data_IF_254451406416
#
_entry.id   IF_254451406416
#
_cell.length_a   1.000
_cell.length_b   1.000
_cell.length_c   1.000
_cell.angle_alpha   90.00
_cell.angle_beta   90.00
_cell.angle_gamma   90.00
#
_symmetry.space_group_name_H-M   'P 1'
#
loop_
_entity.id
_entity.type
_entity.pdbx_description
1 polymer ?
#
# COMPACT_ATOMS: atom_id res chain seq x y z
N UNK A 1 -62.70 -2.71 1.16
CA UNK A 1 -61.86 -2.00 -0.10
C UNK A 1 -60.43 -1.35 0.42
N UNK A 2 -60.89 -0.01 0.22
CA UNK A 2 -59.57 0.92 0.46
C UNK A 2 -58.57 0.65 1.27
N UNK A 3 -58.96 0.29 2.62
CA UNK A 3 -57.66 -0.10 3.67
C UNK A 3 -57.09 -1.48 3.12
N UNK A 4 -57.90 -2.87 2.18
CA UNK A 4 -56.45 -3.59 1.87
C UNK A 4 -55.96 -3.07 0.30
N UNK A 5 -56.15 -2.02 0.00
CA UNK A 5 -55.39 -1.27 -0.80
C UNK A 5 -54.41 -0.33 -0.12
N UNK A 6 -54.54 -0.04 0.67
CA UNK A 6 -53.72 0.53 1.41
C UNK A 6 -52.64 -0.16 1.95
N UNK A 7 -52.95 -1.04 2.70
CA UNK A 7 -52.26 -2.15 3.39
C UNK A 7 -50.92 -2.55 2.14
N UNK A 8 -51.72 -3.07 1.57
CA UNK A 8 -50.74 -3.26 0.14
C UNK A 8 -49.53 -2.99 -0.79
N UNK A 9 -49.80 -1.56 -0.60
CA UNK A 9 -49.08 -0.29 -1.05
C UNK A 9 -47.88 -0.14 0.38
N UNK A 10 -48.60 -0.08 1.67
CA UNK A 10 -47.90 0.25 2.95
C UNK A 10 -46.44 -0.99 2.79
N UNK A 11 -47.34 -2.17 2.49
CA UNK A 11 -46.36 -3.28 2.70
C UNK A 11 -45.04 -3.65 0.93
N UNK A 12 -45.03 -2.84 0.05
CA UNK A 12 -44.62 -2.97 -0.71
C UNK A 12 -43.11 -2.06 -0.66
N UNK A 13 -44.02 -1.03 0.09
CA UNK A 13 -42.97 0.50 0.65
C UNK A 13 -41.71 -0.47 1.82
N UNK A 14 -42.64 -1.17 2.49
CA UNK A 14 -41.46 -1.67 3.70
C UNK A 14 -40.75 -2.59 2.73
N UNK A 15 -41.26 -3.40 1.85
CA UNK A 15 -40.13 -4.65 1.37
C UNK A 15 -38.78 -3.75 1.03
N UNK A 16 -39.33 -2.55 -0.04
CA UNK A 16 -38.36 -2.27 -1.15
C UNK A 16 -37.31 -1.43 0.23
N UNK A 17 -37.84 -0.76 0.96
CA UNK A 17 -37.03 -0.27 2.17
C UNK A 17 -35.80 -1.23 2.93
N UNK A 18 -36.53 -2.31 3.01
CA UNK A 18 -35.44 -3.17 3.42
C UNK A 18 -34.39 -3.83 2.89
N UNK A 19 -34.76 -3.76 1.50
CA UNK A 19 -33.54 -4.16 0.25
C UNK A 19 -32.93 -3.24 0.49
N UNK A 20 -32.97 -1.41 0.21
CA UNK A 20 -32.16 -0.78 -0.05
C UNK A 20 -31.57 -0.43 1.37
N UNK A 21 -31.98 -0.96 2.94
CA UNK A 21 -30.88 -0.86 3.70
C UNK A 21 -29.64 -1.78 3.55
N UNK A 22 -30.25 -3.13 3.24
CA UNK A 22 -29.56 -4.37 3.13
C UNK A 22 -28.05 -4.35 2.04
N UNK A 23 -28.02 -3.19 1.25
CA UNK A 23 -27.06 -2.94 0.03
C UNK A 23 -26.29 -1.69 0.40
N UNK A 24 -27.14 -1.00 1.14
CA UNK A 24 -25.93 0.44 1.87
C UNK A 24 -25.29 -0.47 3.01
N UNK A 25 -25.80 -1.15 3.58
CA UNK A 25 -24.89 -1.60 4.52
C UNK A 25 -23.65 -2.80 3.95
N UNK A 26 -23.69 -3.38 2.71
CA UNK A 26 -23.00 -4.05 2.00
C UNK A 26 -21.61 -3.27 1.63
N UNK A 27 -22.05 -2.04 1.00
CA UNK A 27 -21.43 -1.02 0.52
C UNK A 27 -20.92 -0.34 1.91
N UNK A 28 -21.12 0.24 2.58
CA UNK A 28 -20.45 0.74 3.95
C UNK A 28 -19.37 0.17 4.38
N UNK A 29 -19.47 -1.80 4.57
CA UNK A 29 -18.95 -2.07 4.91
C UNK A 29 -17.30 -2.66 4.24
N UNK A 30 -17.77 -2.66 3.06
CA UNK A 30 -16.45 -2.78 1.76
C UNK A 30 -16.14 -1.30 1.40
N UNK A 31 -16.84 -0.50 1.70
CA UNK A 31 -15.94 0.76 1.72
C UNK A 31 -14.65 1.37 3.02
N UNK A 32 -15.56 0.75 4.11
CA UNK A 32 -14.28 0.44 5.37
C UNK A 32 -13.61 -0.62 5.21
N UNK A 33 -13.54 -1.14 4.55
CA UNK A 33 -12.40 -2.23 4.42
C UNK A 33 -11.26 -1.76 3.59
N UNK A 34 -11.86 -1.20 2.72
CA UNK A 34 -11.13 -0.58 1.49
C UNK A 34 -9.98 0.69 2.39
N UNK A 35 -10.73 1.36 3.10
CA UNK A 35 -10.42 2.71 4.31
C UNK A 35 -9.13 2.18 4.70
N UNK A 36 -9.60 0.77 5.48
CA UNK A 36 -8.35 0.08 6.22
C UNK A 36 -7.08 -0.50 5.29
N UNK A 37 -7.50 -0.94 4.40
CA UNK A 37 -6.61 -1.32 3.59
C UNK A 37 -5.15 0.09 2.76
N UNK A 38 -6.15 1.08 2.78
CA UNK A 38 -5.57 2.06 2.59
C UNK A 38 -4.67 2.63 3.90
N UNK A 39 -5.32 2.83 4.40
CA UNK A 39 -4.39 2.97 5.73
C UNK A 39 -3.15 2.24 5.95
N UNK A 40 -3.43 1.00 6.65
CA UNK A 40 -2.61 -0.18 6.17
C UNK A 40 -1.32 0.14 5.26
N UNK A 41 -1.61 0.81 4.00
CA UNK A 41 -0.49 1.09 2.84
C UNK A 41 0.57 2.58 3.22
N UNK A 42 -0.73 3.28 3.60
CA UNK A 42 0.04 4.74 4.32
C UNK A 42 1.20 4.41 5.29
N UNK A 43 0.90 3.89 6.11
CA UNK A 43 1.66 3.80 7.41
C UNK A 43 2.69 2.94 6.75
N UNK A 44 2.79 2.09 5.95
CA UNK A 44 4.20 1.60 5.56
C UNK A 44 4.81 2.06 4.74
N UNK A 45 4.43 3.37 3.36
CA UNK A 45 5.15 4.38 2.75
C UNK A 45 5.54 5.02 3.82
N UNK A 46 4.96 5.96 4.64
CA UNK A 46 5.69 6.80 5.47
C UNK A 46 6.98 6.49 6.17
N UNK A 47 6.64 5.14 6.83
CA UNK A 47 8.15 4.28 7.17
C UNK A 47 8.80 4.29 6.45
N UNK A 48 8.86 3.60 5.53
CA UNK A 48 9.58 3.98 3.97
C UNK A 48 10.37 5.04 3.88
N UNK A 49 9.81 6.36 3.78
CA UNK A 49 10.21 7.55 3.83
C UNK A 49 11.20 7.88 4.96
N UNK A 50 10.42 7.64 6.28
CA UNK A 50 11.31 7.97 7.52
C UNK A 50 12.61 6.92 7.36
N UNK A 51 12.67 5.91 6.79
CA UNK A 51 13.42 4.89 6.97
C UNK A 51 14.57 5.58 5.88
N UNK A 52 14.08 6.07 4.60
CA UNK A 52 15.58 6.42 3.54
C UNK A 52 16.12 7.58 4.61
N UNK A 53 15.25 8.29 5.41
CA UNK A 53 16.10 9.52 5.97
C UNK A 53 16.89 9.17 6.89
N UNK A 54 16.63 7.93 7.35
CA UNK A 54 17.87 7.42 8.20
C UNK A 54 19.16 6.86 7.51
N UNK A 55 19.79 7.49 6.49
CA UNK A 55 21.00 7.45 5.96
C UNK A 55 21.07 6.17 5.04
N UNK A 56 19.96 5.39 4.98
CA UNK A 56 19.62 3.98 4.43
C UNK A 56 19.64 3.47 3.03
N UNK A 57 19.54 4.91 2.43
CA UNK A 57 19.53 5.35 0.47
C UNK A 57 21.22 4.52 0.08
N UNK A 58 22.07 4.51 1.22
CA UNK A 58 23.09 3.76 0.43
C UNK A 58 23.09 2.43 0.42
N UNK A 59 22.29 1.47 1.31
CA UNK A 59 21.68 0.75 1.37
C UNK A 59 20.85 0.08 -0.10
N UNK A 60 21.85 0.30 -1.64
CA UNK A 60 20.70 -0.13 -2.45
C UNK A 60 21.63 -1.30 -2.85
N UNK A 61 20.98 -2.28 -3.62
CA UNK A 61 20.84 -3.26 -4.15
C UNK A 61 20.38 -3.55 -5.26
N UNK A 62 20.86 -4.74 -6.44
CA UNK A 62 20.88 -5.36 -7.24
C UNK A 62 19.62 -5.97 -7.31
N UNK A 63 17.79 -5.23 -7.42
CA UNK A 63 16.60 -6.22 -6.86
C UNK A 63 16.70 -6.85 -8.13
N UNK A 64 17.22 -8.44 -8.08
CA UNK A 64 16.91 -9.41 -9.31
C UNK A 64 15.15 -10.08 -9.47
N UNK A 65 14.13 -9.18 -10.10
CA UNK A 65 12.97 -10.02 -9.89
C UNK A 65 12.09 -8.94 -9.15
N UNK A 66 10.90 -9.36 -8.79
CA UNK A 66 9.92 -9.03 -7.47
C UNK A 66 10.91 -9.33 -6.52
N UNK A 67 11.36 -7.92 -5.47
CA UNK A 67 11.67 -7.73 -4.52
C UNK A 67 11.61 -9.08 -3.70
N UNK A 68 12.98 -9.84 -2.97
CA UNK A 68 12.77 -10.80 -2.21
C UNK A 68 11.74 -10.98 -1.45
N UNK A 69 10.88 -11.44 -0.76
CA UNK A 69 9.77 -12.09 -0.48
C UNK A 69 10.02 -11.91 0.86
N UNK A 70 11.33 -12.71 1.58
CA UNK A 70 11.70 -12.61 2.32
C UNK A 70 12.97 -11.74 3.15
N UNK A 71 12.95 -10.08 2.71
CA UNK A 71 13.62 -9.07 2.94
C UNK A 71 12.91 -8.63 3.96
N UNK A 72 13.16 -9.00 5.28
CA UNK A 72 12.61 -8.49 6.06
C UNK A 72 13.87 -6.99 6.96
N UNK A 73 14.72 -6.80 5.86
CA UNK A 73 15.35 -5.33 5.60
C UNK A 73 15.02 -4.44 4.50
N UNK A 74 14.87 -3.36 5.01
CA UNK A 74 14.39 -2.33 3.71
C UNK A 74 15.68 -2.40 2.86
N UNK A 75 15.33 -2.17 1.51
CA UNK A 75 16.52 -2.11 0.71
C UNK A 75 15.69 -1.12 -0.44
N UNK A 76 16.68 -0.21 -0.90
CA UNK A 76 16.85 0.51 -1.96
C UNK A 76 17.11 -0.10 -3.75
N UNK A 77 15.82 -0.43 -4.18
CA UNK A 77 16.20 -1.03 -5.58
C UNK A 77 16.99 -0.17 -6.72
N UNK A 78 18.75 -0.18 -6.89
CA UNK A 78 18.45 0.30 -7.91
C UNK A 78 18.30 -0.28 -9.66
N UNK A 79 17.86 0.68 -10.56
CA UNK A 79 17.90 0.93 -11.73
C UNK A 79 19.21 -0.17 -12.19
N UNK A 80 19.67 -0.48 -12.76
CA UNK A 80 20.83 -1.27 -13.41
C UNK A 80 20.36 -1.00 -14.98
N UNK A 81 20.94 -0.21 -15.58
CA UNK A 81 20.74 0.13 -16.87
C UNK A 81 21.09 -1.66 -17.68
N UNK A 82 19.83 -2.70 -18.24
CA UNK A 82 19.99 -3.67 -18.74
C UNK A 82 18.64 -4.72 -17.74
N UNK A 83 18.66 -4.41 -17.01
CA UNK A 83 17.35 -4.96 -15.75
C UNK A 83 16.27 -3.94 -15.88
N UNK A 84 15.21 -3.76 -16.79
CA UNK A 84 13.90 -3.39 -16.15
C UNK A 84 13.48 -4.19 -14.68
N UNK A 85 14.05 -3.81 -13.96
CA UNK A 85 13.10 -3.82 -12.66
C UNK A 85 12.51 -2.86 -12.76
N UNK A 86 11.27 -3.62 -13.66
CA UNK A 86 9.80 -3.08 -13.92
C UNK A 86 9.44 -3.03 -11.97
N UNK A 87 9.43 -2.24 -11.93
CA UNK A 87 8.95 -1.29 -10.68
C UNK A 87 7.50 -1.58 -10.93
N UNK A 88 6.24 -2.31 -10.34
CA UNK A 88 5.10 -2.69 -10.96
C UNK A 88 4.04 -1.62 -11.12
N UNK A 89 3.95 -0.63 -12.17
CA UNK A 89 2.97 -0.09 -12.11
C UNK A 89 1.77 0.09 -10.92
N UNK A 90 1.44 1.22 -10.38
CA UNK A 90 0.41 1.25 -9.81
C UNK A 90 -0.74 0.55 -9.58
N UNK A 91 -1.69 0.22 -10.82
CA UNK A 91 -2.01 -0.83 -11.81
C UNK A 91 -1.56 -2.30 -11.31
N UNK A 92 -0.51 -2.74 -11.52
CA UNK A 92 -0.04 -3.65 -11.64
C UNK A 92 0.90 -4.46 -10.79
N UNK A 93 0.91 -3.55 -9.36
CA UNK A 93 1.69 -3.72 -8.67
C UNK A 93 1.34 -5.20 -8.24
N UNK A 94 2.30 -6.37 -8.47
CA UNK A 94 2.35 -7.79 -8.21
C UNK A 94 2.76 -8.12 -6.42
N UNK A 95 1.99 -7.62 -5.12
CA UNK A 95 1.66 -8.04 -4.24
C UNK A 95 2.37 -9.23 -3.91
N UNK A 96 2.36 -10.47 -4.91
CA UNK A 96 2.50 -11.41 -4.49
C UNK A 96 3.13 -11.93 -5.78
N UNK A 97 4.37 -12.78 -5.25
CA UNK A 97 5.17 -13.75 -6.37
C UNK A 97 4.12 -14.44 -7.17
N UNK A 98 4.78 -14.96 -8.77
CA UNK A 98 4.10 -16.39 -8.74
C UNK A 98 3.98 -17.59 -8.02
N UNK A 99 4.45 -17.51 -7.03
CA UNK A 99 4.07 -18.64 -6.35
C UNK A 99 3.37 -18.54 -5.40
N UNK A 100 2.27 -16.93 -4.97
CA UNK A 100 1.41 -16.95 -4.49
C UNK A 100 1.91 -16.54 -2.97
N UNK A 101 2.98 -16.07 -2.90
CA UNK A 101 4.04 -15.38 -1.57
C UNK A 101 3.94 -14.29 -1.54
N UNK A 102 3.41 -13.05 -0.70
CA UNK A 102 3.48 -11.83 -0.32
C UNK A 102 5.14 -10.99 -0.77
N UNK A 103 5.67 -10.22 -1.48
CA UNK A 103 6.62 -9.35 -1.83
C UNK A 103 6.52 -8.36 -1.23
N UNK A 104 7.79 -7.72 -0.91
CA UNK A 104 8.17 -6.73 -0.71
C UNK A 104 8.63 -6.34 0.94
N UNK A 105 9.50 -5.43 1.44
CA UNK A 105 9.82 -5.42 2.64
C UNK A 105 8.29 -4.97 3.61
N UNK A 106 8.23 -6.24 4.90
CA UNK A 106 7.24 -6.25 5.94
C UNK A 106 7.46 -4.52 6.70
N UNK A 107 6.56 -4.65 7.20
CA UNK A 107 6.70 -3.00 8.11
C UNK A 107 5.32 -3.77 9.20
N UNK A 108 5.24 -4.14 10.36
CA UNK A 108 3.98 -4.13 11.26
C UNK A 108 3.99 -3.20 12.45
N UNK A 109 3.09 -2.65 12.57
CA UNK A 109 3.25 -1.19 13.15
C UNK A 109 3.04 -2.45 14.65
N UNK A 110 2.99 -1.24 15.88
CA UNK A 110 2.66 -2.06 16.90
C UNK A 110 1.54 -2.23 17.66
N UNK A 111 0.64 -1.47 17.19
CA UNK A 111 -1.00 -1.75 17.06
C UNK A 111 -1.69 -2.59 16.17
N UNK A 112 -1.13 -3.25 15.20
CA UNK A 112 -1.81 -3.57 13.81
C UNK A 112 -1.88 -5.18 14.50
N UNK A 113 -3.05 -5.60 14.33
CA UNK A 113 -3.93 -6.72 15.04
C UNK A 113 -3.56 -8.02 13.50
N UNK A 114 -3.09 -8.42 13.25
CA UNK A 114 -3.03 -9.75 12.07
C UNK A 114 -3.31 -10.90 12.61
N UNK A 115 -2.99 -11.27 13.80
CA UNK A 115 -3.50 -12.79 14.47
C UNK A 115 -4.92 -13.35 14.49
N UNK A 116 -5.47 -12.28 15.19
CA UNK A 116 -7.02 -12.54 15.62
C UNK A 116 -7.95 -11.69 14.74
N UNK A 117 -8.30 -13.14 13.59
CA UNK A 117 -9.17 -13.01 12.65
C UNK A 117 -10.56 -12.62 12.93
N UNK A 118 -10.79 -12.92 14.63
CA UNK A 118 -12.46 -12.18 14.87
C UNK A 118 -12.59 -10.66 15.64
N UNK A 119 -11.21 -10.06 15.93
CA UNK A 119 -10.98 -8.98 16.33
C UNK A 119 -11.63 -8.29 15.22
N UNK A 120 -12.16 -6.82 15.96
CA UNK A 120 -12.90 -5.73 14.89
C UNK A 120 -11.88 -5.16 14.31
N UNK A 121 -9.93 -4.91 14.84
CA UNK A 121 -9.39 -4.09 14.11
C UNK A 121 -8.26 -5.28 13.44
N UNK A 122 -8.44 -6.43 13.05
CA UNK A 122 -7.93 -7.27 12.32
C UNK A 122 -7.84 -6.83 10.81
N UNK A 123 -6.15 -6.91 10.76
CA UNK A 123 -5.98 -7.14 9.39
C UNK A 123 -5.18 -8.33 8.60
N UNK A 124 -5.38 -8.69 7.49
CA UNK A 124 -5.68 -10.05 6.63
C UNK A 124 -3.58 -10.05 6.94
N UNK A 125 -3.43 -9.03 6.53
CA UNK A 125 -1.48 -9.43 6.83
C UNK A 125 -0.73 -8.05 6.72
N UNK A 126 0.53 -7.82 7.56
CA UNK A 126 0.69 -6.67 7.53
C UNK A 126 1.12 -6.24 6.01
N UNK A 127 1.41 -5.08 6.15
CA UNK A 127 1.25 -3.67 4.97
C UNK A 127 3.25 -4.17 4.15
N UNK A 128 3.15 -3.55 3.18
CA UNK A 128 4.56 -3.65 2.86
C UNK A 128 4.93 -2.77 1.30
N UNK A 129 6.08 -2.72 1.66
CA UNK A 129 6.84 -1.17 0.67
C UNK A 129 8.28 -1.77 -0.03
N UNK A 130 8.48 -1.25 -1.06
CA UNK A 130 9.45 -1.71 -2.33
C UNK A 130 9.68 0.46 -2.10
N UNK A 131 10.87 0.63 -2.35
CA UNK A 131 12.09 1.63 -2.79
C UNK A 131 12.48 1.52 -3.55
N UNK A 132 12.30 2.29 -4.78
CA UNK A 132 13.64 2.54 -5.82
C UNK A 132 13.69 3.81 -6.05
N UNK A 133 15.31 3.62 -6.78
CA UNK A 133 16.19 4.81 -7.12
C UNK A 133 15.28 5.19 -8.66
N UNK A 134 15.36 6.47 -8.66
CA UNK A 134 14.92 6.73 -10.10
C UNK A 134 16.32 7.58 -10.77
N UNK A 135 16.60 8.51 -10.14
CA UNK A 135 17.54 9.41 -10.66
C UNK A 135 17.95 10.25 -9.55
N UNK A 136 19.20 11.01 -10.24
CA UNK A 136 20.30 11.49 -9.13
C UNK A 136 19.83 12.93 -10.14
N UNK A 137 19.86 13.76 -9.22
CA UNK A 137 19.90 15.41 -9.95
C UNK A 137 20.77 16.24 -8.81
N UNK A 138 21.14 17.29 -9.81
CA UNK A 138 23.08 18.19 -9.06
C UNK A 138 22.28 19.37 -9.76
N UNK A 139 22.09 20.03 -8.86
CA UNK A 139 21.70 21.89 -9.27
C UNK A 139 23.09 22.66 -8.43
N UNK A 140 22.96 23.39 -8.86
CA UNK A 140 24.03 24.71 -8.42
C UNK A 140 24.16 24.28 -6.57
N UNK A 141 23.06 24.12 -6.07
CA UNK A 141 23.39 24.35 -4.75
C UNK A 141 23.19 23.28 -4.14
N UNK A 142 22.29 22.81 -4.51
CA UNK A 142 22.02 20.97 -3.90
C UNK A 142 21.85 20.11 -4.64
N UNK A 143 22.09 19.04 -4.40
CA UNK A 143 22.52 17.57 -5.23
C UNK A 143 21.32 16.32 -3.86
N UNK A 144 20.94 15.91 -5.07
CA UNK A 144 19.48 14.61 -4.29
C UNK A 144 19.33 13.28 -5.10
N UNK A 145 18.91 12.52 -4.58
CA UNK A 145 18.45 11.29 -5.13
C UNK A 145 16.40 11.25 -5.16
N UNK A 146 16.17 11.03 -6.44
CA UNK A 146 14.70 10.67 -6.23
C UNK A 146 14.10 9.47 -6.54
N UNK A 147 13.44 8.77 -5.17
CA UNK A 147 12.81 7.96 -5.38
C UNK A 147 11.75 7.59 -5.37
N UNK A 148 11.17 6.34 -5.82
CA UNK A 148 9.91 6.05 -5.98
C UNK A 148 9.30 5.14 -4.87
N UNK A 149 8.44 5.25 -4.02
CA UNK A 149 7.86 4.79 -2.81
C UNK A 149 6.38 4.07 -2.94
N UNK A 150 6.65 2.34 -3.27
CA UNK A 150 5.10 1.51 -3.58
C UNK A 150 4.87 1.17 -2.33
N UNK A 151 3.55 1.17 -1.57
CA UNK A 151 3.42 0.85 -0.61
C UNK A 151 2.21 -0.27 -0.39
N UNK A 152 1.70 -1.23 -0.08
CA UNK A 152 0.41 -1.76 -0.03
C UNK A 152 0.40 -2.50 1.04
N UNK A 153 -1.22 -2.61 1.70
CA UNK A 153 -1.87 -3.24 2.59
C UNK A 153 -3.32 -3.93 2.40
N UNK A 154 -3.86 -4.84 3.36
CA UNK A 154 -4.59 -5.29 3.16
C UNK A 154 -5.90 -5.01 4.02
N UNK A 155 -7.04 -4.56 3.84
CA UNK A 155 -7.98 -4.89 4.29
C UNK A 155 -8.40 -6.48 5.32
N UNK A 156 -9.37 -6.42 6.14
CA UNK A 156 -9.56 -7.88 6.91
C UNK A 156 -9.76 -8.71 5.88
N UNK A 157 -9.69 -9.14 4.31
CA UNK A 157 -9.66 -9.87 3.53
C UNK A 157 -8.25 -9.71 2.26
N UNK A 158 -7.69 -11.01 1.53
CA UNK A 158 -7.37 -10.90 0.84
C UNK A 158 -7.40 -10.47 -0.27
N UNK A 159 -8.76 -10.04 -0.44
CA UNK A 159 -9.33 -9.24 -1.99
C UNK A 159 -9.32 -8.21 -1.92
N UNK A 160 -8.91 -7.40 -0.26
CA UNK A 160 -9.36 -5.94 -0.28
C UNK A 160 -7.21 -5.43 0.16
N UNK A 161 -7.19 -5.21 -1.41
CA UNK A 161 -5.81 -4.33 -1.33
C UNK A 161 -5.89 -2.77 -1.65
N UNK A 162 -5.14 -2.19 -1.66
CA UNK A 162 -5.02 -0.89 -1.46
C UNK A 162 -3.37 -0.22 -2.25
N UNK A 163 -2.79 0.38 -2.74
CA UNK A 163 -2.40 0.74 -3.21
C UNK A 163 -1.57 2.16 -3.14
N UNK A 164 -0.35 2.17 -3.00
CA UNK A 164 -0.20 4.00 -3.00
C UNK A 164 1.37 4.07 -3.27
N UNK A 165 1.29 5.25 -3.96
CA UNK A 165 2.24 5.49 -4.69
C UNK A 165 3.27 6.59 -4.04
N UNK A 166 4.44 7.12 -3.72
CA UNK A 166 4.98 8.40 -3.13
C UNK A 166 5.92 8.35 -4.37
N UNK A 167 6.63 9.92 -4.49
CA UNK A 167 7.64 10.16 -5.09
C UNK A 167 8.60 11.09 -4.06
N UNK A 168 10.00 10.53 -3.39
CA UNK A 168 10.06 11.23 -2.42
C UNK A 168 11.79 11.60 -2.72
N UNK A 169 12.32 12.96 -2.49
CA UNK A 169 13.71 13.39 -2.83
C UNK A 169 14.63 13.35 -1.48
N UNK A 170 15.50 13.24 -1.48
CA UNK A 170 16.68 12.80 -0.48
C UNK A 170 17.43 13.94 -0.96
N UNK A 171 17.90 15.26 -0.29
CA UNK A 171 18.46 16.66 -0.72
C UNK A 171 19.62 16.45 0.62
N UNK A 172 20.47 16.86 -0.53
CA UNK A 172 22.18 17.55 0.72
C UNK A 172 22.87 18.32 0.13
N UNK A 173 23.49 19.54 0.77
CA UNK A 173 23.92 20.92 0.37
C UNK A 173 25.24 20.71 0.15
N UNK A 174 25.57 19.47 0.06
CA UNK A 174 27.35 19.86 -0.58
C UNK A 174 27.63 18.80 -1.72
N UNK A 175 27.46 19.09 -3.04
CA UNK A 175 27.76 18.89 -4.30
C UNK A 175 28.86 18.23 -5.07
N UNK A 176 29.90 17.93 -4.04
CA UNK A 176 31.38 17.50 -4.50
C UNK A 176 31.59 16.12 -5.12
N UNK A 177 32.54 15.70 -5.76
CA UNK A 177 32.41 14.54 -6.43
C UNK A 177 32.55 13.48 -5.68
N UNK A 178 32.00 13.27 -4.14
CA UNK A 178 31.95 12.22 -3.78
C UNK A 178 30.53 12.15 -3.02
N UNK A 179 29.54 12.45 -3.23
CA UNK A 179 28.20 12.48 -2.53
C UNK A 179 28.27 11.62 -1.16
N UNK A 180 27.26 11.68 -0.14
CA UNK A 180 27.76 10.97 1.13
C UNK A 180 28.01 9.70 0.83
#
# INVERSE_FOLDING_TARGET
>A
ISSLLLLMIVTIFAISMFRSFGMQERIAGNTRDKERARAAALTALQYAEWWIMQNNWSNAGNCTGLMNANANTGMVCLKTSGINVVMPSVTAVPWKSSSGVDVGTVYTPQSMNVINSAAADYYYAPPRYYISFISNFNHVVSCGNLYQIDAYGYGTNPNTVAVVESQFEVTWNNCGANGP
#
